data_IF_829901149277
#
_entry.id   IF_829901149277
#
_cell.length_a   1.000
_cell.length_b   1.000
_cell.length_c   1.000
_cell.angle_alpha   90.00
_cell.angle_beta   90.00
_cell.angle_gamma   90.00
#
_symmetry.space_group_name_H-M   'P 1'
#
loop_
_entity.id
_entity.type
_entity.pdbx_description
1 polymer ?
#
# COMPACT_ATOMS: atom_id res chain seq x y z
N UNK A 1 5.42 -3.91 5.60
CA UNK A 1 4.92 -3.29 7.14
C UNK A 1 4.08 -4.44 7.43
N UNK A 2 3.73 -5.16 8.67
CA UNK A 2 3.22 -5.91 9.20
C UNK A 2 1.96 -5.31 9.93
N UNK A 3 0.84 -5.31 9.25
CA UNK A 3 -0.39 -4.73 9.89
C UNK A 3 -0.39 -5.30 11.52
N UNK A 4 -0.90 -4.11 12.31
CA UNK A 4 -1.63 -4.16 13.99
C UNK A 4 -0.36 -5.19 14.53
N UNK A 5 1.17 -4.88 13.89
CA UNK A 5 2.26 -5.49 14.58
C UNK A 5 2.56 -5.33 15.81
N UNK A 6 2.64 -4.53 16.46
CA UNK A 6 2.69 -3.98 17.88
C UNK A 6 1.49 -4.06 18.52
N UNK A 7 0.81 -4.81 18.66
CA UNK A 7 -0.54 -5.45 19.11
C UNK A 7 -0.32 -6.53 19.12
N UNK A 8 0.06 -7.41 17.89
CA UNK A 8 0.48 -9.11 17.77
C UNK A 8 1.55 -9.31 18.46
N UNK A 9 2.33 -8.45 18.61
CA UNK A 9 3.99 -8.35 19.54
C UNK A 9 3.83 -8.66 20.87
N UNK A 10 2.73 -7.68 21.38
CA UNK A 10 2.95 -8.09 22.82
C UNK A 10 1.88 -8.85 23.29
N UNK A 11 1.73 -9.70 22.66
CA UNK A 11 1.30 -11.29 22.96
C UNK A 11 2.01 -12.54 23.11
N UNK A 12 3.47 -11.85 22.89
CA UNK A 12 4.42 -13.17 22.12
C UNK A 12 5.63 -12.62 23.10
N UNK A 13 5.97 -13.64 23.94
CA UNK A 13 7.60 -13.40 24.42
C UNK A 13 8.67 -12.81 23.00
N UNK A 14 9.61 -11.93 23.79
CA UNK A 14 10.61 -11.60 23.05
C UNK A 14 11.01 -13.18 22.19
N UNK A 15 11.63 -14.46 22.56
CA UNK A 15 12.32 -15.13 21.88
C UNK A 15 10.77 -15.57 20.29
N UNK A 16 10.01 -15.72 20.98
CA UNK A 16 8.48 -16.21 20.58
C UNK A 16 8.37 -14.87 18.98
N UNK A 17 8.24 -13.37 19.67
CA UNK A 17 9.03 -12.22 18.55
C UNK A 17 9.95 -12.41 17.74
N UNK A 18 11.29 -12.45 18.13
CA UNK A 18 12.75 -12.66 17.29
C UNK A 18 12.00 -13.74 16.43
N UNK A 19 11.63 -14.98 16.60
CA UNK A 19 11.56 -16.36 15.66
C UNK A 19 10.42 -15.96 14.44
N UNK A 20 9.78 -15.38 15.04
CA UNK A 20 8.33 -14.99 13.96
C UNK A 20 8.61 -13.83 12.95
N UNK A 21 9.28 -12.88 13.30
CA UNK A 21 10.11 -12.16 12.41
C UNK A 21 11.04 -12.35 11.35
N UNK A 22 11.86 -13.40 12.35
CA UNK A 22 12.71 -14.30 11.02
C UNK A 22 11.94 -15.11 10.23
N UNK A 23 10.99 -15.95 11.22
CA UNK A 23 10.25 -16.91 9.91
C UNK A 23 9.34 -15.97 8.82
N UNK A 24 8.76 -14.32 9.06
CA UNK A 24 8.65 -13.66 7.83
C UNK A 24 9.40 -13.27 6.84
N UNK A 25 10.48 -12.71 7.85
CA UNK A 25 11.65 -12.08 6.88
C UNK A 25 12.40 -13.26 5.70
N UNK A 26 12.51 -14.26 6.58
CA UNK A 26 12.99 -15.78 5.78
C UNK A 26 11.95 -16.01 4.54
N UNK A 27 10.53 -15.82 4.64
CA UNK A 27 9.97 -15.68 3.07
C UNK A 27 9.50 -14.84 2.53
N UNK A 28 10.18 -13.57 2.62
CA UNK A 28 9.59 -12.65 1.86
C UNK A 28 11.30 -12.52 1.41
N UNK A 29 12.69 -12.01 1.88
CA UNK A 29 13.60 -11.79 1.57
C UNK A 29 14.48 -12.81 0.28
N UNK A 30 14.01 -13.71 -0.26
CA UNK A 30 14.01 -14.78 -1.22
C UNK A 30 13.30 -13.85 -2.36
N UNK A 31 11.85 -13.32 -2.25
CA UNK A 31 10.93 -12.89 -3.47
C UNK A 31 12.03 -11.49 -3.34
N UNK A 32 12.17 -11.25 -2.90
CA UNK A 32 12.22 -9.58 -3.28
C UNK A 32 14.32 -9.92 -4.00
N UNK A 33 14.69 -10.60 -3.88
CA UNK A 33 15.77 -11.53 -4.51
C UNK A 33 15.53 -11.78 -5.94
N UNK A 34 14.43 -12.89 -5.96
CA UNK A 34 13.94 -13.45 -7.04
C UNK A 34 13.74 -12.20 -8.48
N UNK A 35 13.47 -11.19 -7.58
CA UNK A 35 12.29 -10.32 -8.53
C UNK A 35 13.61 -8.70 -9.04
N UNK A 36 14.33 -9.37 -8.43
CA UNK A 36 16.15 -8.35 -9.04
C UNK A 36 16.20 -7.10 -7.80
N UNK A 37 15.40 -7.34 -6.78
CA UNK A 37 15.48 -6.18 -5.57
C UNK A 37 16.65 -7.18 -4.51
N UNK A 38 16.75 -5.94 -3.61
CA UNK A 38 17.54 -6.34 -2.59
C UNK A 38 17.09 -5.92 -1.03
N UNK A 39 17.40 -6.37 0.18
CA UNK A 39 16.77 -5.69 1.09
C UNK A 39 18.04 -4.66 1.49
N UNK A 40 17.58 -3.70 1.74
CA UNK A 40 18.60 -2.57 2.55
C UNK A 40 18.33 -2.61 4.00
N UNK A 41 17.20 -2.63 4.49
CA UNK A 41 16.98 -2.74 6.09
C UNK A 41 16.20 -3.41 6.29
N UNK A 42 15.89 -4.19 7.70
CA UNK A 42 14.87 -4.36 8.40
C UNK A 42 14.82 -3.88 9.18
N UNK A 43 13.48 -3.30 9.53
CA UNK A 43 12.84 -2.05 10.56
C UNK A 43 11.94 -2.77 11.62
N UNK A 44 12.57 -3.51 12.59
CA UNK A 44 11.52 -4.05 13.23
C UNK A 44 10.63 -5.27 12.00
N UNK A 45 9.59 -5.14 12.23
CA UNK A 45 8.66 -5.98 11.33
C UNK A 45 8.90 -5.73 9.68
N UNK A 46 9.18 -4.43 9.81
CA UNK A 46 9.08 -3.81 7.93
C UNK A 46 10.23 -4.24 7.58
N UNK A 47 9.98 -3.93 6.17
CA UNK A 47 11.44 -4.21 5.30
C UNK A 47 11.29 -3.71 4.27
N UNK A 48 12.15 -2.72 4.24
CA UNK A 48 12.93 -1.76 3.22
C UNK A 48 13.93 -2.21 2.09
N UNK A 49 13.10 -2.41 0.90
CA UNK A 49 13.61 -2.73 -0.37
C UNK A 49 14.23 -2.01 -1.57
N UNK A 50 14.95 -2.18 -2.49
CA UNK A 50 15.41 -1.47 -3.39
C UNK A 50 15.47 -2.41 -4.60
N UNK A 51 14.63 -1.46 -5.89
CA UNK A 51 14.87 -2.32 -6.90
C UNK A 51 15.58 -1.28 -8.01
N UNK A 52 16.38 -1.50 -8.68
CA UNK A 52 17.15 -0.74 -9.47
C UNK A 52 17.24 -0.80 -11.00
N UNK A 53 16.32 -2.10 -11.71
CA UNK A 53 16.19 -2.47 -12.58
C UNK A 53 14.68 -1.24 -13.15
N UNK A 54 13.89 -2.06 -12.59
CA UNK A 54 12.56 -1.53 -12.99
C UNK A 54 11.24 -1.29 -11.84
N UNK A 55 10.56 -0.63 -11.76
CA UNK A 55 9.64 -0.89 -10.75
C UNK A 55 8.23 -1.45 -11.41
N UNK A 56 8.47 -1.85 -11.98
CA UNK A 56 7.48 -3.50 -12.50
C UNK A 56 8.20 -4.59 -11.72
N UNK A 57 9.41 -4.27 -11.62
CA UNK A 57 10.15 -5.53 -10.35
C UNK A 57 9.77 -6.16 -9.33
N UNK A 58 9.70 -4.55 -8.62
CA UNK A 58 8.92 -4.19 -7.21
C UNK A 58 7.50 -4.21 -7.13
N UNK A 59 6.61 -4.22 -7.59
CA UNK A 59 5.52 -4.40 -7.96
C UNK A 59 5.74 -6.12 -8.05
N UNK A 60 6.02 -6.42 -8.95
CA UNK A 60 6.17 -8.07 -9.28
C UNK A 60 6.61 -8.80 -7.98
N UNK A 61 7.46 -7.98 -7.16
CA UNK A 61 8.13 -9.17 -5.80
C UNK A 61 6.56 -8.61 -4.53
N UNK A 62 6.01 -7.57 -4.66
CA UNK A 62 5.16 -7.30 -3.54
C UNK A 62 3.62 -8.53 -4.00
N UNK A 63 3.19 -8.66 -5.36
CA UNK A 63 2.54 -9.00 -5.62
C UNK A 63 3.20 -10.63 -4.92
N UNK A 64 4.30 -11.53 -5.22
CA UNK A 64 5.04 -12.14 -4.88
C UNK A 64 4.15 -12.32 -3.36
N UNK A 65 4.66 -11.49 -2.65
CA UNK A 65 4.69 -11.75 -1.46
C UNK A 65 3.38 -11.62 -0.61
N UNK A 66 2.21 -10.86 -1.19
CA UNK A 66 0.94 -10.98 -0.59
C UNK A 66 0.68 -12.54 -0.96
N UNK A 67 0.31 -12.82 -2.15
CA UNK A 67 0.55 -14.69 -2.46
C UNK A 67 0.90 -15.23 -1.72
N UNK A 68 2.39 -15.50 -1.39
CA UNK A 68 3.23 -15.80 -0.13
C UNK A 68 2.67 -16.10 1.13
N UNK A 69 2.05 -14.43 1.17
CA UNK A 69 1.47 -14.26 2.59
C UNK A 69 0.11 -15.25 2.87
N UNK A 70 -0.58 -15.58 1.73
CA UNK A 70 -2.07 -16.43 1.78
C UNK A 70 -1.76 -17.91 2.19
N UNK A 71 -0.24 -18.44 1.72
CA UNK A 71 0.03 -19.82 1.91
C UNK A 71 0.35 -19.70 3.04
N UNK A 72 1.24 -19.19 3.54
CA UNK A 72 1.65 -18.65 4.97
C UNK A 72 0.51 -18.82 6.56
N UNK A 73 -0.66 -18.08 6.32
CA UNK A 73 -1.74 -17.76 6.85
C UNK A 73 -2.27 -18.77 6.93
N UNK A 74 -2.43 -20.02 6.04
CA UNK A 74 -3.21 -21.15 5.91
C UNK A 74 -2.25 -22.35 6.84
N UNK A 75 -1.05 -21.96 6.77
CA UNK A 75 -0.01 -23.16 7.70
C UNK A 75 0.06 -22.26 9.19
N UNK A 76 -0.66 -21.00 9.34
CA UNK A 76 -0.85 -19.85 10.53
C UNK A 76 -2.02 -20.67 11.26
N UNK A 77 -3.26 -21.31 10.18
CA UNK A 77 -4.09 -21.01 10.61
C UNK A 77 -4.19 -23.08 11.08
N UNK A 78 -3.37 -23.63 10.56
CA UNK A 78 -3.43 -25.17 11.12
C UNK A 78 -2.89 -25.38 12.21
N UNK A 79 -1.88 -24.47 13.14
CA UNK A 79 -1.37 -24.33 13.68
C UNK A 79 -2.35 -23.64 14.85
N UNK A 80 -3.09 -23.26 14.80
CA UNK A 80 -4.41 -22.32 15.72
C UNK A 80 -3.82 -20.55 16.33
N UNK A 81 -3.05 -20.36 15.56
CA UNK A 81 -2.39 -19.02 14.72
C UNK A 81 -3.48 -18.10 14.24
N UNK A 82 -3.65 -16.94 14.47
CA UNK A 82 -4.33 -15.48 13.98
C UNK A 82 -3.45 -15.57 12.35
N UNK A 83 -3.86 -14.87 11.51
CA UNK A 83 -3.43 -15.06 10.36
C UNK A 83 -3.16 -13.31 10.26
N UNK A 84 -1.99 -12.96 9.57
CA UNK A 84 -1.14 -11.64 9.23
C UNK A 84 -1.40 -11.09 8.10
N UNK A 85 -1.74 -10.44 8.35
CA UNK A 85 -1.32 -9.21 7.00
C UNK A 85 -0.50 -8.04 6.62
N UNK A 86 -0.49 -7.25 5.03
CA UNK A 86 1.11 -6.65 4.97
C UNK A 86 0.32 -5.73 4.29
N UNK A 87 1.23 -4.24 4.45
CA UNK A 87 1.05 -3.27 3.69
C UNK A 87 2.14 -3.18 2.72
N UNK A 88 2.17 -3.08 1.59
CA UNK A 88 3.46 -2.36 0.69
C UNK A 88 3.26 -1.23 -0.35
N UNK A 89 3.86 -0.08 0.32
CA UNK A 89 3.96 1.02 -0.13
C UNK A 89 5.20 0.97 -1.38
N UNK A 90 5.06 1.47 -2.55
CA UNK A 90 6.09 1.51 -3.59
C UNK A 90 5.94 2.87 -4.62
N UNK A 91 7.53 3.72 -4.25
CA UNK A 91 7.69 4.70 -4.78
C UNK A 91 8.73 4.82 -5.38
N UNK A 92 9.11 5.68 -6.98
CA UNK A 92 10.65 5.84 -7.45
C UNK A 92 10.94 6.79 -7.54
N UNK A 93 11.99 7.16 -7.26
CA UNK A 93 13.02 8.48 -7.75
C UNK A 93 14.57 8.12 -6.86
N UNK A 94 15.29 9.57 -6.93
CA UNK A 94 16.28 9.02 -6.34
C UNK A 94 16.91 8.88 -4.95
N UNK A 95 17.80 8.50 -5.00
CA UNK A 95 18.25 8.12 -3.39
C UNK A 95 19.67 7.92 -3.32
N UNK A 96 20.39 8.36 -2.54
CA UNK A 96 21.86 7.87 -2.17
C UNK A 96 21.74 6.76 -1.05
N UNK A 97 22.85 6.00 -1.61
CA UNK A 97 23.26 4.56 -0.55
C UNK A 97 24.66 5.32 -0.17
N UNK A 98 25.21 5.02 0.97
CA UNK A 98 26.22 5.13 1.30
C UNK A 98 26.71 4.64 3.09
N UNK A 99 27.62 4.93 3.15
CA UNK A 99 28.62 4.22 4.39
C UNK A 99 28.58 6.04 5.55
N UNK A 100 27.55 5.79 6.35
CA UNK A 100 27.66 7.45 7.48
C UNK A 100 28.13 6.69 8.49
N UNK A 101 28.64 7.68 9.07
CA UNK A 101 29.37 7.49 10.48
C UNK A 101 30.74 8.01 11.04
N UNK A 102 30.95 7.57 11.96
CA UNK A 102 32.50 8.63 12.83
C UNK A 102 33.34 7.19 12.42
N UNK A 103 34.77 7.61 13.02
CA UNK A 103 36.10 6.52 12.78
C UNK A 103 35.63 5.39 13.89
N UNK A 104 34.53 5.43 14.75
CA UNK A 104 34.52 4.33 15.50
C UNK A 104 33.05 3.52 15.07
N UNK A 105 32.46 4.07 14.42
CA UNK A 105 31.18 3.11 14.40
C UNK A 105 30.85 3.94 12.75
N UNK A 106 30.49 2.80 11.61
CA UNK A 106 29.98 3.18 10.56
C UNK A 106 28.91 2.01 10.01
N UNK A 107 27.66 2.68 10.09
CA UNK A 107 26.35 1.84 9.57
C UNK A 107 26.34 2.48 7.90
N UNK A 108 25.55 1.39 6.83
CA UNK A 108 25.35 1.53 5.68
C UNK A 108 23.98 2.19 5.65
N UNK A 109 23.97 3.87 5.26
CA UNK A 109 22.67 4.20 5.14
C UNK A 109 22.04 5.04 3.69
N UNK A 110 20.68 5.01 3.52
CA UNK A 110 19.67 5.60 2.90
C UNK A 110 19.24 6.94 3.13
N UNK A 111 19.80 7.63 2.22
CA UNK A 111 19.55 9.34 2.61
C UNK A 111 18.58 9.46 1.28
N UNK A 112 17.42 9.25 1.65
CA UNK A 112 16.68 9.96 0.34
C UNK A 112 15.25 10.47 0.72
N UNK A 113 14.30 11.30 0.48
CA UNK A 113 13.40 11.75 0.42
C UNK A 113 12.04 10.95 -0.39
N UNK A 114 12.25 9.73 -1.24
CA UNK A 114 12.12 8.47 -1.57
C UNK A 114 11.50 7.41 -1.04
N UNK A 115 12.54 7.28 0.05
CA UNK A 115 12.23 6.31 0.90
C UNK A 115 11.50 7.00 1.95
N UNK A 116 11.02 8.08 2.69
CA UNK A 116 9.79 9.01 3.13
C UNK A 116 8.69 8.68 2.84
N UNK A 117 9.08 8.87 1.15
CA UNK A 117 7.59 8.81 0.78
C UNK A 117 7.13 7.44 0.38
N UNK A 118 7.75 6.71 -0.15
CA UNK A 118 7.19 4.95 -0.02
C UNK A 118 6.95 4.69 1.23
N UNK A 119 7.36 5.08 2.08
CA UNK A 119 6.81 4.59 3.92
C UNK A 119 5.62 5.61 3.60
N UNK A 120 5.52 6.90 3.54
CA UNK A 120 4.38 7.57 4.07
C UNK A 120 3.01 6.74 2.66
N UNK A 121 3.65 6.14 1.70
CA UNK A 121 2.58 5.23 0.78
C UNK A 121 2.54 4.08 1.64
N UNK A 122 3.09 2.95 2.05
CA UNK A 122 2.68 2.22 3.06
C UNK A 122 2.12 2.41 3.88
N UNK A 123 1.92 3.53 4.46
CA UNK A 123 1.05 3.96 5.83
C UNK A 123 -0.26 4.04 5.53
N UNK A 124 -0.38 5.42 4.19
CA UNK A 124 -1.94 5.19 3.27
C UNK A 124 -2.36 3.40 2.68
N UNK A 125 -1.59 2.46 2.76
CA UNK A 125 -2.63 1.41 2.78
C UNK A 125 -3.26 1.11 3.50
N UNK A 126 -3.03 0.92 5.10
CA UNK A 126 -4.33 1.54 6.26
C UNK A 126 -5.29 1.94 5.89
N UNK A 127 -5.49 3.02 5.23
CA UNK A 127 -6.55 4.24 5.62
C UNK A 127 -6.71 3.58 4.48
N UNK A 128 -7.09 2.98 2.70
CA UNK A 128 -7.60 2.83 1.86
C UNK A 128 -7.90 1.45 1.73
N UNK A 129 -7.75 0.66 2.71
CA UNK A 129 -7.67 -0.86 3.42
C UNK A 129 -6.82 -1.38 2.06
N UNK A 130 -5.92 -0.98 1.48
CA UNK A 130 -5.24 -1.89 -0.24
C UNK A 130 -4.36 -2.26 0.81
N UNK A 131 -3.71 -3.43 -0.01
CA UNK A 131 -2.57 -4.82 0.38
C UNK A 131 -1.46 -3.39 -0.40
N UNK A 132 -1.55 -3.10 -1.32
CA UNK A 132 -0.06 -2.62 -2.28
C UNK A 132 -1.03 -1.34 -2.58
N UNK A 133 -0.22 -0.09 -2.43
CA UNK A 133 -0.11 0.98 -3.00
C UNK A 133 1.23 1.54 -3.85
N UNK A 134 1.19 1.92 -4.72
CA UNK A 134 1.80 2.52 -5.68
C UNK A 134 1.81 4.05 -6.16
N UNK A 135 2.69 4.83 -6.08
CA UNK A 135 2.98 6.06 -6.79
C UNK A 135 2.69 6.06 -8.11
N UNK A 136 2.19 7.30 -8.69
CA UNK A 136 2.10 7.79 -10.12
C UNK A 136 3.35 7.47 -10.96
N UNK A 137 4.17 7.96 -10.21
CA UNK A 137 5.47 8.29 -10.68
C UNK A 137 6.02 6.83 -10.85
N UNK A 138 5.85 6.03 -9.90
CA UNK A 138 6.78 4.81 -10.41
C UNK A 138 5.66 4.23 -11.83
N UNK A 139 4.22 3.97 -11.67
CA UNK A 139 3.73 3.38 -12.92
C UNK A 139 4.31 3.99 -13.87
N UNK A 140 4.61 5.51 -13.86
CA UNK A 140 4.69 6.06 -15.30
C UNK A 140 5.80 5.72 -16.20
N UNK A 141 6.76 4.89 -15.40
CA UNK A 141 8.10 4.35 -15.72
C UNK A 141 8.08 2.56 -16.04
N UNK A 142 6.45 2.53 -15.86
CA UNK A 142 6.18 0.66 -16.14
C UNK A 142 5.78 0.57 -17.37
N UNK A 143 5.92 0.23 -18.18
CA UNK A 143 5.66 -0.45 -20.00
C UNK A 143 4.64 -0.74 -19.84
N UNK A 144 4.24 -2.19 -19.63
CA UNK A 144 3.42 -2.97 -19.41
C UNK A 144 2.34 -2.97 -18.29
N UNK A 145 1.79 -2.04 -18.46
CA UNK A 145 1.05 -1.74 -16.88
C UNK A 145 0.02 -2.49 -17.08
N UNK A 146 -0.90 -3.10 -18.21
CA UNK A 146 -2.01 -4.31 -18.63
C UNK A 146 -1.55 -5.43 -17.59
N UNK A 147 -0.11 -6.15 -17.57
CA UNK A 147 0.31 -7.09 -16.99
C UNK A 147 -0.57 -7.21 -15.06
N UNK A 148 -0.56 -5.86 -15.32
CA UNK A 148 -1.16 -5.34 -13.62
C UNK A 148 -2.45 -4.80 -13.59
N UNK A 149 -3.65 -5.63 -12.35
CA UNK A 149 -4.50 -4.91 -12.17
C UNK A 149 -4.75 -3.71 -11.24
N UNK A 150 -4.49 -2.30 -11.78
CA UNK A 150 -4.79 -1.28 -10.93
C UNK A 150 -5.57 -0.50 -10.94
N UNK A 151 -6.19 0.28 -9.65
CA UNK A 151 -7.69 1.66 -9.68
C UNK A 151 -6.50 2.51 -9.38
N UNK A 152 -7.11 3.69 -9.80
CA UNK A 152 -6.50 4.74 -9.41
C UNK A 152 -7.36 5.38 -7.85
N UNK A 153 -6.71 6.09 -7.11
CA UNK A 153 -7.08 6.59 -5.31
C UNK A 153 -7.37 7.75 -5.41
N UNK A 154 -6.70 8.55 -6.46
CA UNK A 154 -6.77 9.46 -6.13
C UNK A 154 -5.48 10.41 -6.34
N UNK A 155 -5.29 11.76 -5.66
CA UNK A 155 -4.29 12.43 -5.55
C UNK A 155 -4.08 12.73 -4.35
N UNK A 156 -3.01 12.74 -3.31
CA UNK A 156 -2.64 12.79 -1.86
C UNK A 156 -1.46 13.53 -1.76
N UNK A 157 -1.24 14.80 -1.03
CA UNK A 157 -0.61 15.49 -0.59
C UNK A 157 0.06 14.55 0.65
N UNK A 158 1.23 14.05 1.13
CA UNK A 158 1.20 13.33 1.93
C UNK A 158 2.30 14.40 3.09
N UNK A 159 2.29 14.07 4.74
CA UNK A 159 2.82 14.98 5.36
C UNK A 159 4.39 15.05 4.77
N UNK A 160 4.28 16.88 5.05
CA UNK A 160 5.73 17.52 4.57
C UNK A 160 6.11 17.70 3.22
N UNK A 161 4.94 17.71 2.34
CA UNK A 161 5.21 17.27 1.07
C UNK A 161 4.21 18.71 0.62
N UNK A 162 4.73 19.18 -0.36
CA UNK A 162 3.95 20.64 -1.07
C UNK A 162 3.22 20.21 -2.41
N UNK A 163 3.31 18.96 -3.04
CA UNK A 163 3.18 18.62 -4.09
C UNK A 163 2.54 16.96 -4.20
N UNK A 164 1.13 17.37 -4.62
CA UNK A 164 0.58 16.09 -4.88
C UNK A 164 0.83 15.01 -5.42
N UNK A 165 0.67 13.66 -5.04
CA UNK A 165 1.07 12.43 -5.48
C UNK A 165 0.04 11.69 -5.82
N UNK A 166 -0.22 11.45 -7.35
CA UNK A 166 -1.16 10.24 -7.51
C UNK A 166 -1.00 8.80 -6.97
N UNK A 167 -2.17 8.18 -6.44
CA UNK A 167 -1.54 6.79 -5.63
C UNK A 167 -2.92 5.83 -6.47
N UNK A 168 -2.12 4.67 -6.97
CA UNK A 168 -3.16 3.54 -7.30
C UNK A 168 -2.94 2.37 -6.41
N UNK A 169 -3.86 1.87 -5.99
CA UNK A 169 -3.61 0.38 -5.21
C UNK A 169 -3.37 -0.60 -6.55
N UNK A 170 -2.32 -1.52 -6.28
CA UNK A 170 -2.40 -2.37 -7.33
C UNK A 170 -2.90 -3.93 -6.21
N UNK A 171 -3.92 -4.39 -6.63
CA UNK A 171 -4.95 -5.49 -6.43
C UNK A 171 -4.77 -6.95 -7.06
N UNK A 172 -3.65 -7.29 -7.89
CA UNK A 172 -3.31 -8.13 -8.23
C UNK A 172 -2.53 -9.29 -7.58
N UNK A 173 -2.55 -8.82 -6.67
CA UNK A 173 -2.11 -10.07 -5.21
C UNK A 173 -2.80 -10.59 -4.15
N UNK A 174 -3.67 -9.60 -4.81
CA UNK A 174 -5.53 -10.06 -3.59
C UNK A 174 -6.06 -11.10 -3.30
N UNK A 175 -6.58 -11.88 -2.55
CA UNK A 175 -7.35 -13.47 -2.42
C UNK A 175 -8.05 -13.31 -3.86
N UNK A 176 -8.59 -14.70 -4.32
CA UNK A 176 -9.38 -15.02 -5.89
C UNK A 176 -10.47 -13.98 -5.81
N UNK A 177 -11.14 -14.52 -4.66
CA UNK A 177 -12.51 -13.90 -4.47
C UNK A 177 -12.58 -12.44 -4.14
N UNK A 178 -12.02 -11.82 -3.54
CA UNK A 178 -11.61 -10.51 -3.75
C UNK A 178 -11.00 -9.53 -4.84
N UNK A 179 -10.27 -10.19 -5.73
CA UNK A 179 -9.78 -9.90 -6.70
C UNK A 179 -10.74 -9.44 -8.01
N UNK A 180 -11.89 -10.79 -8.03
CA UNK A 180 -12.88 -11.11 -9.19
C UNK A 180 -13.99 -9.94 -8.42
N UNK A 181 -14.13 -9.87 -7.70
CA UNK A 181 -14.89 -8.72 -6.69
C UNK A 181 -14.71 -7.00 -7.27
N UNK A 182 -13.53 -6.87 -7.38
CA UNK A 182 -13.00 -5.48 -7.72
C UNK A 182 -13.23 -5.53 -9.48
N UNK A 183 -12.66 -6.44 -10.14
CA UNK A 183 -12.31 -6.39 -11.34
C UNK A 183 -13.85 -6.14 -11.85
N UNK A 184 -15.14 -6.82 -11.10
CA UNK A 184 -16.29 -6.77 -11.66
C UNK A 184 -17.01 -5.14 -11.57
N UNK A 185 -16.47 -4.37 -10.45
CA UNK A 185 -16.90 -3.70 -10.10
C UNK A 185 -16.10 -2.28 -10.08
N UNK A 186 -14.77 -2.76 -11.19
CA UNK A 186 -13.66 -0.91 -11.15
C UNK A 186 -14.30 -0.14 -11.98
N UNK A 187 -15.38 -0.68 -12.90
CA UNK A 187 -15.64 0.25 -13.75
C UNK A 187 -16.68 1.30 -12.79
N UNK A 188 -17.60 0.95 -11.91
CA UNK A 188 -18.18 1.31 -11.08
C UNK A 188 -17.51 2.64 -9.90
N UNK A 189 -16.45 1.91 -9.38
CA UNK A 189 -15.52 2.40 -8.64
C UNK A 189 -15.00 3.63 -9.52
N UNK A 190 -14.29 3.68 -10.92
CA UNK A 190 -13.71 4.47 -11.76
C UNK A 190 -14.75 5.99 -11.81
N UNK A 191 -15.78 5.46 -12.19
CA UNK A 191 -16.86 6.37 -12.33
C UNK A 191 -17.42 6.89 -10.97
N UNK A 192 -17.54 6.19 -9.79
CA UNK A 192 -17.59 7.07 -8.32
C UNK A 192 -16.49 8.07 -8.02
N UNK A 193 -15.29 7.33 -8.90
CA UNK A 193 -14.14 8.23 -8.34
C UNK A 193 -13.85 9.73 -9.22
N UNK A 194 -14.10 9.38 -10.78
CA UNK A 194 -14.49 10.55 -11.84
C UNK A 194 -15.65 11.60 -10.96
N UNK A 195 -16.63 11.38 -10.75
CA UNK A 195 -17.80 11.78 -9.99
C UNK A 195 -17.10 12.53 -8.92
N UNK A 196 -16.19 12.11 -7.93
CA UNK A 196 -16.00 12.43 -6.80
C UNK A 196 -14.88 13.86 -6.94
N UNK A 197 -13.80 13.92 -7.40
CA UNK A 197 -13.31 14.55 -8.17
C UNK A 197 -13.56 15.67 -8.97
N UNK A 198 -14.87 15.40 -9.86
CA UNK A 198 -15.62 16.62 -10.08
C UNK A 198 -16.54 17.38 -9.19
N UNK A 199 -16.84 16.62 -8.20
CA UNK A 199 -17.44 17.74 -7.12
C UNK A 199 -18.44 17.09 -7.04
N UNK A 200 -19.04 16.27 -7.93
CA UNK A 200 -20.54 15.59 -8.34
C UNK A 200 -20.99 14.84 -7.03
N UNK A 201 -21.14 14.42 -5.81
CA UNK A 201 -21.08 13.97 -5.04
C UNK A 201 -22.51 12.81 -4.59
N UNK A 202 -23.81 13.44 -5.23
CA UNK A 202 -24.66 12.75 -5.30
C UNK A 202 -24.40 11.46 -6.27
N UNK A 203 -23.68 11.89 -7.66
CA UNK A 203 -23.86 10.29 -8.93
C UNK A 203 -22.15 10.04 -8.34
N UNK A 204 -21.49 10.32 -7.38
CA UNK A 204 -20.16 9.81 -6.95
C UNK A 204 -20.80 8.34 -5.70
N UNK A 205 -21.59 9.54 -4.78
CA UNK A 205 -22.18 8.08 -3.77
C UNK A 205 -23.08 6.55 -4.49
N UNK A 206 -24.19 7.50 -5.35
CA UNK A 206 -24.78 6.13 -6.08
C UNK A 206 -23.82 5.07 -6.66
N UNK A 207 -22.39 5.89 -7.34
CA UNK A 207 -22.00 4.50 -8.17
C UNK A 207 -21.23 3.66 -6.86
N UNK A 208 -20.62 4.65 -6.00
CA UNK A 208 -19.66 4.27 -4.22
C UNK A 208 -21.01 3.29 -3.94
N UNK A 209 -22.06 3.36 -4.03
CA UNK A 209 -23.52 2.31 -3.17
C UNK A 209 -23.35 0.86 -3.97
N UNK A 210 -23.21 0.96 -5.34
CA UNK A 210 -23.48 0.07 -6.07
C UNK A 210 -22.44 -0.81 -6.10
N UNK A 211 -21.11 -0.10 -5.83
CA UNK A 211 -19.83 -1.22 -5.48
C UNK A 211 -19.98 -1.49 -4.42
N UNK A 212 -20.58 -1.10 -3.45
CA UNK A 212 -20.57 -1.96 -2.03
C UNK A 212 -21.56 -3.25 -2.03
N UNK A 213 -22.72 -2.32 -2.72
CA UNK A 213 -23.63 -3.48 -3.22
C UNK A 213 -23.17 -4.83 -3.84
N UNK A 214 -21.93 -4.81 -4.46
CA UNK A 214 -21.80 -5.74 -5.11
C UNK A 214 -20.37 -6.75 -4.40
N UNK A 215 -19.66 -5.55 -3.86
CA UNK A 215 -18.28 -5.67 -3.16
C UNK A 215 -18.81 -5.25 -2.06
N UNK A 216 -19.22 -5.63 -0.99
CA UNK A 216 -19.54 -5.19 0.49
C UNK A 216 -18.31 -4.72 1.68
N UNK A 217 -17.00 -5.66 1.32
CA UNK A 217 -15.60 -5.78 1.30
C UNK A 217 -14.42 -4.49 0.98
N UNK A 218 -15.20 -3.84 0.05
CA UNK A 218 -14.54 -2.97 -0.53
C UNK A 218 -14.13 -1.03 0.52
N UNK A 219 -12.69 -1.59 1.21
CA UNK A 219 -12.62 -0.30 2.48
C UNK A 219 -12.15 0.71 1.16
N UNK A 220 -12.09 0.76 -0.09
CA UNK A 220 -11.75 2.20 -0.16
C UNK A 220 -12.75 2.83 -0.91
N UNK A 221 -13.73 1.74 -1.75
CA UNK A 221 -15.56 2.62 -1.83
C UNK A 221 -16.22 2.81 -0.55
N UNK A 222 -15.89 2.22 0.55
CA UNK A 222 -16.44 3.20 1.51
C UNK A 222 -15.73 3.77 2.60
N UNK A 223 -14.29 4.12 2.27
CA UNK A 223 -13.90 5.30 2.56
C UNK A 223 -14.21 6.56 1.79
N UNK A 224 -14.87 6.31 0.44
CA UNK A 224 -14.81 7.54 -0.67
C UNK A 224 -16.39 7.83 -0.34
N UNK A 225 -17.60 6.71 0.34
CA UNK A 225 -18.28 7.14 0.66
C UNK A 225 -18.66 7.95 2.26
N UNK A 226 -17.89 7.48 3.28
CA UNK A 226 -17.69 8.52 4.02
C UNK A 226 -17.59 9.83 4.21
N UNK A 227 -16.51 9.85 3.06
CA UNK A 227 -15.58 11.76 2.90
C UNK A 227 -17.56 12.64 1.65
N UNK A 228 -18.29 11.57 1.19
CA UNK A 228 -18.91 12.22 0.07
C UNK A 228 -19.91 12.62 1.32
N UNK A 229 -20.50 11.61 2.07
CA UNK A 229 -21.75 11.92 3.10
C UNK A 229 -20.96 13.07 4.08
N UNK A 230 -19.51 13.53 4.22
CA UNK A 230 -19.37 14.70 5.06
C UNK A 230 -19.33 15.98 4.39
N UNK A 231 -18.74 15.63 2.92
CA UNK A 231 -19.13 16.88 2.24
C UNK A 231 -20.58 17.44 1.96
N UNK A 232 -21.19 16.19 1.53
CA UNK A 232 -22.98 16.84 1.30
C UNK A 232 -23.45 17.64 2.62
N UNK A 233 -23.02 16.99 3.94
CA UNK A 233 -23.48 17.72 5.47
C UNK A 233 -22.95 18.74 5.68
N UNK A 234 -21.25 19.29 5.38
CA UNK A 234 -20.70 20.12 5.80
C UNK A 234 -20.65 21.05 4.31
N UNK A 235 -20.84 20.97 2.98
CA UNK A 235 -19.97 21.64 2.33
C UNK A 235 -18.75 21.15 1.94
N UNK A 236 -18.80 21.41 0.01
CA UNK A 236 -17.11 21.28 -0.18
C UNK A 236 -16.02 22.77 0.11
N UNK A 237 -15.23 22.39 0.25
CA UNK A 237 -14.28 23.79 0.22
C UNK A 237 -14.65 24.45 -1.10
N UNK A 238 -14.30 25.65 -0.74
CA UNK A 238 -14.75 26.66 -2.46
C UNK A 238 -13.79 26.72 -3.40
N UNK A 239 -12.36 25.82 -3.32
CA UNK A 239 -11.60 25.62 -4.12
C UNK A 239 -11.00 23.92 -3.85
N UNK A 240 -12.24 23.19 -4.76
CA UNK A 240 -12.54 21.83 -4.67
C UNK A 240 -11.42 21.55 -5.85
N UNK A 241 -10.21 20.43 -5.34
CA UNK A 241 -9.59 19.74 -6.23
C UNK A 241 -9.51 18.46 -6.08
N UNK A 242 -10.17 17.57 -5.39
CA UNK A 242 -10.26 16.66 -5.33
C UNK A 242 -9.10 15.42 -4.82
N UNK A 243 -7.62 16.65 -4.14
CA UNK A 243 -6.76 16.16 -3.43
C UNK A 243 -7.25 16.04 -1.88
N UNK A 244 -6.66 15.32 -1.49
CA UNK A 244 -6.82 14.96 -0.38
C UNK A 244 -5.05 15.08 0.61
N UNK A 245 -5.68 15.92 1.88
CA UNK A 245 -4.45 15.87 2.76
C UNK A 245 -4.21 15.64 3.58
N UNK A 246 -3.27 14.47 3.80
CA UNK A 246 -3.32 12.92 5.03
C UNK A 246 -2.24 13.55 6.27
N UNK A 247 -3.23 14.38 7.18
CA UNK A 247 -2.34 14.33 8.49
C UNK A 247 -2.32 12.95 9.25
N UNK A 248 -1.40 12.55 9.41
CA UNK A 248 -1.05 11.41 10.26
C UNK A 248 -1.26 12.29 11.66
N UNK A 249 -2.57 11.71 12.48
CA UNK A 249 -2.56 11.42 13.78
C UNK A 249 -2.35 10.25 13.83
#
# INVERSE_FOLDING_TARGET
DIRDYTSLAERMTPEENYRFVNAYNGRMGPIIQKNKGFVNQYLGDAIMSIFTESPADALKAAIEMQQTLQVYNSERKEKGRAPIRIGAGLHTGSLIMGIIGDRKRMDAATISDTVNTASRIENLTKHYGASILVSENSLEKIADREDFHLRFLGKVVVKGKQEAIGVYECFSGDQPESLERKLETLPLFEEGLENYLAGDFQEAMKAFEEVLRRNQNDAAAQLFLNRIAYYLTHGKPKEWSGVEFMDDK
#
